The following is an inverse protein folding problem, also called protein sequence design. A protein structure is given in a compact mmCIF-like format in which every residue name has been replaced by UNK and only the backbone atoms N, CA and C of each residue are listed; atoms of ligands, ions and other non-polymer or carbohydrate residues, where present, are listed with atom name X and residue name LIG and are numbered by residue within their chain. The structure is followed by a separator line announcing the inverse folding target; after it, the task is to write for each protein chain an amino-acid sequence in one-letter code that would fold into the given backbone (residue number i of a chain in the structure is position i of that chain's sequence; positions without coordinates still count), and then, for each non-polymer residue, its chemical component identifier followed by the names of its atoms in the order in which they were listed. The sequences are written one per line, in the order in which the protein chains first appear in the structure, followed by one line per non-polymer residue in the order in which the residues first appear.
data_IF_308952801131
#
_entry.id   IF_308952801131
#
_cell.length_a   1.000
_cell.length_b   1.000
_cell.length_c   1.000
_cell.angle_alpha   90.00
_cell.angle_beta   90.00
_cell.angle_gamma   90.00
#
_symmetry.space_group_name_H-M   'P 1'
#
loop_
_entity.id
_entity.type
_entity.pdbx_description
1 polymer ?
#
# COMPACT_ATOMS: atom_id res chain seq x y z
N UNK A 1 60.13 -14.27 -17.38
CA UNK A 1 60.17 -15.77 -17.21
C UNK A 1 58.88 -16.31 -16.63
N UNK A 2 58.35 -17.09 -17.30
CA UNK A 2 58.46 -18.53 -17.14
C UNK A 2 57.45 -18.47 -15.90
N UNK A 3 56.34 -19.70 -15.91
CA UNK A 3 55.97 -20.78 -16.76
C UNK A 3 54.29 -21.00 -16.22
N UNK A 4 53.75 -21.37 -17.56
CA UNK A 4 52.96 -22.88 -17.93
C UNK A 4 52.06 -23.39 -16.93
N UNK A 5 50.60 -23.27 -17.74
CA UNK A 5 49.39 -24.17 -17.98
C UNK A 5 49.66 -25.33 -17.12
N UNK A 6 48.32 -26.25 -16.64
CA UNK A 6 47.77 -27.76 -16.43
C UNK A 6 46.74 -27.67 -16.48
N UNK A 7 46.00 -28.23 -17.58
CA UNK A 7 44.61 -28.54 -17.98
C UNK A 7 44.47 -30.26 -17.63
N UNK A 8 43.48 -30.45 -16.79
CA UNK A 8 42.87 -32.11 -16.72
C UNK A 8 41.59 -31.81 -17.04
N UNK A 9 40.75 -32.38 -18.42
CA UNK A 9 39.41 -32.61 -19.07
C UNK A 9 39.38 -34.20 -18.48
N UNK A 10 38.15 -34.79 -17.98
CA UNK A 10 37.83 -36.03 -18.04
C UNK A 10 36.22 -35.84 -18.52
N UNK A 11 36.51 -36.70 -19.53
CA UNK A 11 34.44 -36.97 -20.29
C UNK A 11 34.49 -37.92 -19.94
N UNK A 12 33.30 -38.56 -19.38
CA UNK A 12 32.50 -39.90 -19.92
C UNK A 12 31.30 -40.01 -20.45
N UNK A 13 31.02 -40.69 -21.61
CA UNK A 13 29.91 -40.85 -22.63
C UNK A 13 29.05 -42.14 -22.48
N UNK A 14 28.03 -41.93 -23.15
CA UNK A 14 26.89 -43.00 -23.59
C UNK A 14 26.12 -44.00 -22.93
N UNK A 15 24.88 -44.22 -23.08
CA UNK A 15 24.19 -43.85 -24.15
C UNK A 15 22.88 -44.29 -24.06
N UNK A 16 21.78 -44.25 -25.11
CA UNK A 16 20.32 -43.92 -25.26
C UNK A 16 19.38 -45.75 -24.59
N UNK A 17 17.96 -45.43 -24.76
CA UNK A 17 17.49 -46.64 -25.04
C UNK A 17 16.14 -46.21 -25.68
N UNK A 18 15.80 -46.15 -26.48
CA UNK A 18 14.08 -45.68 -26.71
C UNK A 18 13.20 -46.91 -26.54
N UNK A 19 11.77 -46.57 -25.88
CA UNK A 19 10.46 -47.40 -25.70
C UNK A 19 9.42 -46.92 -25.99
N UNK A 20 8.69 -47.24 -27.19
CA UNK A 20 7.17 -47.24 -27.00
C UNK A 20 6.78 -48.29 -26.56
N UNK A 21 5.66 -47.88 -25.56
CA UNK A 21 4.69 -48.74 -25.20
C UNK A 21 3.36 -48.15 -24.80
N UNK A 22 2.34 -48.44 -25.74
CA UNK A 22 0.99 -47.81 -25.14
C UNK A 22 -0.01 -48.56 -24.60
N UNK A 23 -0.64 -48.53 -23.32
CA UNK A 23 -1.85 -48.81 -23.23
C UNK A 23 -2.67 -47.74 -22.24
N UNK A 24 -3.76 -47.64 -23.26
CA UNK A 24 -4.86 -46.38 -22.71
C UNK A 24 -5.35 -47.14 -21.68
N UNK A 25 -5.16 -46.01 -20.57
CA UNK A 25 -6.30 -46.51 -19.62
C UNK A 25 -7.21 -44.80 -19.44
N UNK A 26 -8.50 -45.24 -19.49
CA UNK A 26 -9.78 -44.19 -19.65
C UNK A 26 -10.05 -43.85 -18.17
N UNK A 27 -9.46 -43.31 -18.26
CA UNK A 27 -9.67 -42.39 -16.96
C UNK A 27 -10.82 -41.53 -16.90
N UNK A 28 -11.83 -41.66 -16.75
CA UNK A 28 -13.31 -40.85 -16.52
C UNK A 28 -12.56 -40.02 -15.55
N UNK A 29 -12.49 -38.61 -16.42
CA UNK A 29 -12.30 -37.25 -16.01
C UNK A 29 -13.46 -37.10 -15.08
N UNK A 30 -13.60 -37.06 -14.31
CA UNK A 30 -14.94 -36.16 -13.33
C UNK A 30 -14.56 -35.15 -13.63
N UNK A 31 -15.39 -34.59 -14.37
CA UNK A 31 -15.86 -33.37 -14.36
C UNK A 31 -15.84 -32.14 -13.09
N UNK A 32 -15.04 -31.81 -12.57
CA UNK A 32 -15.06 -31.11 -11.18
C UNK A 32 -15.65 -30.25 -11.92
N UNK A 33 -16.86 -29.89 -11.62
CA UNK A 33 -18.08 -28.51 -12.17
C UNK A 33 -17.33 -27.83 -11.30
N UNK A 34 -16.17 -26.64 -11.68
CA UNK A 34 -15.07 -25.67 -10.65
C UNK A 34 -16.75 -24.43 -10.38
N UNK A 35 -16.72 -25.09 -8.84
CA UNK A 35 -17.28 -24.02 -7.81
C UNK A 35 -16.39 -22.94 -8.10
N UNK A 36 -17.01 -21.43 -8.75
CA UNK A 36 -16.40 -20.42 -8.65
C UNK A 36 -15.54 -20.08 -7.81
N UNK A 37 -14.19 -20.18 -7.12
CA UNK A 37 -13.76 -19.58 -6.09
C UNK A 37 -14.17 -17.88 -5.99
N UNK A 38 -14.89 -17.77 -4.85
CA UNK A 38 -15.44 -16.27 -5.28
C UNK A 38 -14.42 -15.65 -4.82
N UNK A 39 -13.47 -14.78 -5.50
CA UNK A 39 -12.19 -14.14 -5.31
C UNK A 39 -12.71 -13.15 -4.22
N UNK A 40 -12.24 -12.92 -2.97
CA UNK A 40 -12.73 -12.08 -2.22
C UNK A 40 -12.40 -10.57 -2.83
N UNK A 41 -13.27 -9.44 -3.18
CA UNK A 41 -13.17 -8.71 -3.77
C UNK A 41 -12.81 -7.07 -3.01
N UNK A 42 -11.65 -6.45 -3.89
CA UNK A 42 -11.03 -5.50 -3.59
C UNK A 42 -12.29 -4.60 -2.29
N UNK A 43 -11.42 -3.97 -1.54
CA UNK A 43 -12.60 -3.46 -0.39
C UNK A 43 -12.73 -1.76 -1.27
N UNK A 44 -14.06 -1.83 -1.53
CA UNK A 44 -14.45 -0.24 -1.84
C UNK A 44 -14.50 0.56 -0.75
N UNK A 45 -14.73 2.07 -1.17
CA UNK A 45 -15.04 3.02 -0.04
C UNK A 45 -16.13 3.13 0.37
N UNK A 46 -17.18 2.75 -0.21
CA UNK A 46 -18.80 2.13 0.37
C UNK A 46 -18.43 1.45 1.56
N UNK A 47 -17.54 0.49 1.34
CA UNK A 47 -17.02 -1.12 2.84
C UNK A 47 -16.28 -0.39 3.65
N UNK A 48 -15.66 0.53 4.05
CA UNK A 48 -15.25 1.05 4.53
C UNK A 48 -14.93 2.10 5.65
N UNK A 49 -14.61 2.42 6.65
CA UNK A 49 -14.35 3.71 7.10
C UNK A 49 -13.02 4.09 7.57
N UNK A 50 -12.55 5.68 7.82
CA UNK A 50 -11.34 5.82 7.91
C UNK A 50 -10.58 6.86 8.68
N UNK A 51 -10.22 6.61 9.40
CA UNK A 51 -9.56 7.52 10.72
C UNK A 51 -8.01 7.77 10.54
N UNK A 52 -7.75 8.79 10.78
CA UNK A 52 -6.28 9.40 10.89
C UNK A 52 -5.98 9.83 12.27
N UNK A 53 -5.17 9.02 13.34
CA UNK A 53 -4.65 9.60 14.33
C UNK A 53 -3.25 9.93 14.70
N UNK A 54 -2.86 11.06 15.12
CA UNK A 54 -1.29 10.96 15.60
C UNK A 54 -0.88 10.14 16.43
N UNK A 55 0.59 9.93 15.94
CA UNK A 55 1.11 9.00 16.71
C UNK A 55 1.77 9.07 17.51
N UNK A 56 1.51 9.35 19.21
CA UNK A 56 2.50 10.06 20.07
C UNK A 56 3.82 9.78 20.07
N UNK A 57 4.92 10.82 20.60
CA UNK A 57 6.23 10.43 20.36
C UNK A 57 6.78 10.84 18.82
N UNK A 58 5.90 10.60 17.64
CA UNK A 58 6.72 10.47 16.51
C UNK A 58 7.38 11.95 15.82
N UNK A 59 7.29 12.52 16.66
CA UNK A 59 7.71 14.49 16.44
C UNK A 59 9.56 14.16 16.24
N UNK A 60 9.68 14.44 15.22
CA UNK A 60 11.62 14.47 15.70
C UNK A 60 11.65 14.42 13.82
N UNK A 61 13.07 14.85 14.33
CA UNK A 61 14.14 15.19 12.88
C UNK A 61 13.20 15.99 11.98
N UNK A 62 12.75 16.97 11.95
CA UNK A 62 11.67 18.04 11.29
C UNK A 62 10.22 17.05 10.72
N UNK A 63 10.21 15.93 11.33
CA UNK A 63 8.75 14.94 10.61
C UNK A 63 7.41 15.04 11.67
N UNK A 64 6.46 14.55 11.29
CA UNK A 64 5.81 13.93 12.69
C UNK A 64 4.61 12.98 11.57
N UNK A 65 3.88 11.39 12.11
CA UNK A 65 3.83 10.46 11.69
C UNK A 65 2.44 10.21 12.29
N UNK A 66 1.25 9.70 11.54
CA UNK A 66 0.13 10.17 11.72
C UNK A 66 -0.41 8.26 11.09
N UNK A 67 -1.09 7.88 12.09
CA UNK A 67 -1.74 5.94 11.29
C UNK A 67 -3.05 6.21 10.83
N UNK A 68 -3.08 5.92 10.06
CA UNK A 68 -4.30 5.58 9.27
C UNK A 68 -4.62 4.30 9.53
N UNK A 69 -6.16 4.18 9.36
CA UNK A 69 -6.96 3.18 9.54
C UNK A 69 -8.12 3.38 8.97
N UNK A 70 -7.86 1.89 7.76
CA UNK A 70 -9.31 1.43 7.64
C UNK A 70 -9.60 0.30 7.79
N UNK A 71 -11.24 0.35 8.20
CA UNK A 71 -11.97 -0.69 8.79
C UNK A 71 -13.15 -1.11 8.01
N UNK A 72 -13.20 -2.32 7.90
CA UNK A 72 -14.29 -2.49 7.35
C UNK A 72 -15.22 -2.88 8.33
N UNK A 73 -16.60 -1.94 7.73
CA UNK A 73 -17.94 -1.46 8.25
C UNK A 73 -19.04 -2.20 7.59
N UNK A 74 -18.70 -2.72 6.39
CA UNK A 74 -19.65 -4.07 5.83
C UNK A 74 -20.25 -4.93 6.45
N UNK A 75 -20.53 -5.92 5.80
CA UNK A 75 -21.21 -7.15 6.93
C UNK A 75 -20.15 -8.32 5.31
N UNK A 76 -19.64 -7.67 4.33
CA UNK A 76 -18.93 -8.79 4.04
C UNK A 76 -17.13 -8.95 3.72
N UNK A 77 -16.49 -9.72 3.33
CA UNK A 77 -14.88 -9.72 3.59
C UNK A 77 -14.70 -8.63 2.31
N UNK A 78 -13.51 -8.34 2.41
CA UNK A 78 -12.99 -7.46 1.37
C UNK A 78 -11.20 -7.70 1.47
N UNK A 79 -11.09 -7.65 0.47
CA UNK A 79 -9.21 -7.82 -0.12
C UNK A 79 -8.79 -6.10 0.21
N UNK A 80 -7.43 -5.85 0.68
CA UNK A 80 -7.13 -4.66 1.17
C UNK A 80 -5.61 -4.92 0.35
N UNK A 81 -4.85 -4.50 -0.59
CA UNK A 81 -3.24 -4.74 -0.87
C UNK A 81 -3.07 -3.18 -1.24
N UNK A 82 -1.38 -2.80 -1.06
CA UNK A 82 -0.82 -1.60 -1.77
C UNK A 82 -0.95 -0.46 -0.92
N UNK A 83 -0.91 0.78 -1.76
CA UNK A 83 -1.32 2.06 -1.30
C UNK A 83 -2.74 2.90 -0.96
N UNK A 84 -2.85 3.32 0.02
CA UNK A 84 -3.84 4.28 -0.17
C UNK A 84 -3.71 5.75 -0.40
N UNK A 85 -4.46 6.35 -1.33
CA UNK A 85 -4.15 7.30 -1.93
C UNK A 85 -4.26 8.96 -0.66
N UNK A 86 -3.61 9.46 -0.22
CA UNK A 86 -3.77 10.22 0.91
C UNK A 86 -3.08 11.55 0.23
N UNK A 87 -4.06 12.66 0.58
CA UNK A 87 -4.19 14.06 0.18
C UNK A 87 -4.82 14.60 1.59
N UNK A 88 -4.08 16.29 1.68
CA UNK A 88 -4.77 16.63 2.56
C UNK A 88 -6.08 17.60 1.75
N UNK A 89 -6.93 18.13 2.55
CA UNK A 89 -8.08 18.97 2.01
C UNK A 89 -8.65 20.20 3.08
N UNK A 90 -8.96 21.59 2.21
CA UNK A 90 -9.35 22.31 3.24
C UNK A 90 -10.40 23.39 2.31
N UNK A 91 -10.63 24.30 2.67
CA UNK A 91 -11.79 25.35 2.34
C UNK A 91 -13.29 25.07 2.38
N UNK A 92 -13.83 24.24 3.69
CA UNK A 92 -14.72 23.88 3.33
C UNK A 92 -15.61 22.76 2.48
N UNK A 93 -14.90 22.99 1.37
CA UNK A 93 -15.30 22.11 0.14
C UNK A 93 -14.68 21.01 -0.37
N UNK A 94 -13.71 20.78 0.34
CA UNK A 94 -12.88 19.40 0.45
C UNK A 94 -12.06 19.92 -0.91
N UNK A 95 -11.08 20.98 -1.33
CA UNK A 95 -10.52 21.41 -2.28
C UNK A 95 -8.84 21.05 -1.84
N UNK A 96 -7.92 20.31 -2.70
CA UNK A 96 -7.05 19.50 -2.11
C UNK A 96 -5.86 20.66 -2.13
N UNK A 97 -4.77 20.61 -0.75
CA UNK A 97 -4.30 21.61 -0.26
C UNK A 97 -2.91 20.68 -0.63
N UNK A 98 -2.00 21.52 -1.54
CA UNK A 98 -0.77 21.02 -1.88
C UNK A 98 -0.38 19.89 -2.72
N UNK A 99 1.01 18.48 -2.57
CA UNK A 99 1.35 17.92 -3.33
C UNK A 99 0.59 16.70 -2.39
N UNK A 100 0.01 15.36 -3.06
CA UNK A 100 -0.38 14.16 -2.35
C UNK A 100 0.85 13.90 -1.75
N UNK A 101 0.42 12.65 -1.29
CA UNK A 101 1.43 11.52 -0.54
C UNK A 101 2.47 11.22 -1.68
N UNK A 102 3.37 10.91 -1.38
CA UNK A 102 4.32 9.46 -2.43
C UNK A 102 4.49 8.80 -1.78
N UNK A 103 4.85 7.12 -2.10
CA UNK A 103 4.56 6.06 -1.88
C UNK A 103 5.66 5.85 -1.33
N UNK A 104 6.20 5.13 0.10
CA UNK A 104 6.93 4.79 0.40
C UNK A 104 7.03 3.00 0.57
N UNK A 105 8.28 2.37 0.79
CA UNK A 105 8.20 0.66 0.36
C UNK A 105 7.78 0.12 -0.67
N UNK A 106 8.26 -1.37 -0.99
CA UNK A 106 7.70 -1.94 -2.01
C UNK A 106 5.95 -2.25 -1.46
N UNK A 107 5.13 -2.70 -2.76
CA UNK A 107 3.93 -3.05 -2.59
C UNK A 107 3.78 -5.23 -1.34
N UNK A 108 3.27 -5.11 -0.39
CA UNK A 108 3.06 -6.25 0.35
C UNK A 108 2.16 -6.83 -0.05
N UNK A 109 1.92 -8.05 0.53
CA UNK A 109 0.98 -8.83 0.63
C UNK A 109 -0.42 -8.12 0.51
N UNK A 110 -1.76 -9.00 -0.20
CA UNK A 110 -3.35 -8.56 0.28
C UNK A 110 -2.99 -9.46 1.36
N UNK A 111 -4.42 -8.50 2.30
CA UNK A 111 -5.59 -8.77 3.17
C UNK A 111 -6.31 -9.22 3.02
N UNK A 112 -6.75 -10.19 3.61
CA UNK A 112 -8.39 -9.78 3.81
C UNK A 112 -9.17 -9.30 5.08
N UNK A 113 -9.97 -8.50 4.64
CA UNK A 113 -10.54 -7.41 6.15
C UNK A 113 -12.08 -8.33 6.34
N UNK A 114 -11.98 -9.11 7.45
CA UNK A 114 -13.49 -9.55 7.14
C UNK A 114 -14.02 -8.32 8.08
N UNK A 115 -15.61 -8.48 8.33
CA UNK A 115 -16.48 -7.71 8.92
C UNK A 115 -15.29 -6.90 10.53
N UNK A 116 -15.38 -5.47 10.78
CA UNK A 116 -15.09 -5.13 11.56
C UNK A 116 -13.24 -5.29 11.79
N UNK A 117 -12.66 -5.28 10.72
CA UNK A 117 -10.82 -6.08 10.94
C UNK A 117 -10.74 -4.53 10.22
N UNK A 118 -9.32 -4.22 10.75
CA UNK A 118 -8.63 -2.84 10.10
C UNK A 118 -7.14 -3.30 9.61
N UNK A 119 -6.79 -2.31 8.27
CA UNK A 119 -5.97 -2.50 8.35
C UNK A 119 -5.30 -0.81 8.44
N UNK A 120 -4.48 -0.92 8.49
CA UNK A 120 -3.42 0.50 8.52
C UNK A 120 -2.01 0.66 7.82
N UNK A 121 -1.55 1.92 7.80
CA UNK A 121 -0.12 2.79 7.28
C UNK A 121 -0.46 3.71 7.88
N UNK A 122 1.15 4.11 7.60
CA UNK A 122 1.68 5.42 8.75
C UNK A 122 1.58 6.27 7.07
N UNK A 123 1.30 7.30 7.68
CA UNK A 123 1.63 8.42 7.44
C UNK A 123 2.44 9.40 7.62
N UNK A 124 3.44 9.89 7.03
CA UNK A 124 4.88 10.77 7.52
C UNK A 124 4.61 12.27 6.76
N UNK A 125 4.69 13.15 7.71
CA UNK A 125 4.62 14.46 7.18
C UNK A 125 5.88 15.25 7.37
N UNK A 126 6.20 16.41 6.71
CA UNK A 126 7.02 17.56 7.46
C UNK A 126 6.31 17.88 8.16
N UNK A 127 6.79 18.26 9.52
CA UNK A 127 5.91 19.35 10.38
C UNK A 127 5.95 20.97 10.31
N UNK A 128 5.08 21.04 9.49
CA UNK A 128 4.93 22.20 9.34
C UNK A 128 4.00 22.53 10.26
N UNK A 129 4.67 23.75 10.83
CA UNK A 129 3.87 24.76 11.94
C UNK A 129 3.22 26.19 11.07
N UNK A 130 3.69 27.14 12.16
CA UNK A 130 2.97 28.34 11.44
C UNK A 130 3.88 29.42 10.38
N UNK A 131 5.18 28.84 10.49
CA UNK A 131 6.53 29.16 9.70
C UNK A 131 6.65 28.34 8.40
N UNK A 132 6.14 27.30 8.00
CA UNK A 132 6.22 26.76 7.24
C UNK A 132 7.35 25.27 7.78
N UNK A 133 7.87 25.14 8.98
CA UNK A 133 8.24 24.38 9.77
C UNK A 133 10.24 24.08 8.91
N UNK A 134 10.53 22.70 8.78
CA UNK A 134 11.63 22.95 8.23
C UNK A 134 11.76 23.13 6.94
N UNK A 135 10.82 23.79 5.85
CA UNK A 135 10.28 23.82 5.12
C UNK A 135 10.28 25.57 4.27
N UNK A 136 10.19 26.17 5.79
CA UNK A 136 10.19 27.82 5.92
C UNK A 136 9.45 27.94 4.91
N UNK A 137 9.83 29.13 4.26
CA UNK A 137 9.51 29.92 3.28
C UNK A 137 8.89 29.45 1.72
N UNK A 138 9.64 27.72 1.54
CA UNK A 138 8.88 27.05 0.35
C UNK A 138 7.74 26.88 0.82
N UNK A 139 7.23 26.79 2.03
CA UNK A 139 5.58 26.29 2.32
C UNK A 139 4.67 27.61 2.72
N UNK A 140 3.99 27.57 1.89
CA UNK A 140 2.92 28.38 2.04
C UNK A 140 1.86 27.82 2.76
N UNK A 141 1.91 28.27 4.81
CA UNK A 141 1.00 27.44 5.42
C UNK A 141 -0.51 27.72 5.42
N UNK A 142 -1.27 26.85 5.37
CA UNK A 142 -2.73 26.70 5.54
C UNK A 142 -3.53 26.10 6.38
N UNK A 143 -4.53 26.08 6.81
CA UNK A 143 -5.20 25.30 7.90
C UNK A 143 -6.01 24.38 7.12
N UNK A 144 -6.03 23.31 7.38
CA UNK A 144 -6.71 22.29 6.73
C UNK A 144 -8.13 21.57 7.37
N UNK A 145 -9.30 20.90 6.84
CA UNK A 145 -9.97 20.44 7.23
C UNK A 145 -9.59 19.32 8.19
N UNK A 146 -8.99 18.57 6.95
CA UNK A 146 -8.95 17.04 7.41
C UNK A 146 -8.07 16.12 5.91
N UNK A 147 -8.00 15.01 6.40
CA UNK A 147 -7.55 13.70 4.94
C UNK A 147 -8.15 13.04 4.23
N UNK A 148 -8.17 13.48 3.03
CA UNK A 148 -8.96 12.53 1.86
C UNK A 148 -8.21 11.33 1.29
N UNK A 149 -8.46 9.59 1.75
CA UNK A 149 -8.27 8.80 1.34
C UNK A 149 -9.11 8.24 0.94
N UNK A 150 -7.94 7.76 -0.25
CA UNK A 150 -8.84 6.81 -1.51
C UNK A 150 -7.69 5.40 -0.82
N UNK A 151 -9.10 4.30 -0.56
CA UNK A 151 -8.56 2.71 -0.37
C UNK A 151 -7.57 2.29 -1.77
N UNK A 152 -6.67 1.30 -1.52
CA UNK A 152 -5.71 1.06 -2.63
C UNK A 152 -6.87 0.62 -3.71
N UNK A 153 -6.11 0.61 -5.06
CA UNK A 153 -7.14 0.55 -6.03
C UNK A 153 -8.47 1.14 -6.23
N UNK A 154 -8.69 2.10 -5.82
CA UNK A 154 -10.15 2.72 -5.39
C UNK A 154 -9.96 4.47 -5.71
N UNK A 155 -10.62 4.57 -6.77
CA UNK A 155 -11.13 5.60 -7.16
C UNK A 155 -11.81 6.61 -6.19
N UNK A 156 -13.08 6.00 -5.61
CA UNK A 156 -13.75 7.27 -4.27
C UNK A 156 -12.87 7.25 -2.93
N UNK A 157 -12.61 8.89 -2.68
CA UNK A 157 -12.31 8.46 -1.42
C UNK A 157 -13.05 8.44 -0.25
N UNK A 158 -12.76 8.30 0.99
CA UNK A 158 -12.87 8.64 2.14
C UNK A 158 -12.37 9.69 2.84
N UNK A 159 -13.32 10.48 4.31
CA UNK A 159 -12.78 11.67 4.48
C UNK A 159 -12.24 11.90 5.88
N UNK A 160 -11.32 11.64 6.41
CA UNK A 160 -10.91 11.34 8.04
C UNK A 160 -10.88 13.27 8.22
N UNK A 161 -11.43 13.46 9.40
CA UNK A 161 -11.35 14.96 9.84
C UNK A 161 -10.19 14.95 10.95
N UNK A 162 -9.46 16.37 10.43
CA UNK A 162 -8.15 16.35 11.67
C UNK A 162 -8.06 17.86 11.80
N UNK A 163 -9.02 18.24 13.26
CA UNK A 163 -8.95 19.68 13.84
C UNK A 163 -7.92 20.35 14.08
N UNK A 164 -7.22 21.09 13.71
CA UNK A 164 -5.82 21.93 13.87
C UNK A 164 -4.49 21.45 12.76
N UNK A 165 -5.11 20.78 11.96
CA UNK A 165 -4.04 20.24 10.41
C UNK A 165 -3.46 21.43 10.22
N UNK A 166 -2.50 21.62 10.11
CA UNK A 166 -1.63 22.78 9.39
C UNK A 166 -0.89 22.01 7.77
N UNK A 167 -1.05 22.61 6.83
CA UNK A 167 -0.61 21.93 5.56
C UNK A 167 -0.28 22.57 4.78
N UNK A 168 1.11 22.34 3.66
CA UNK A 168 1.92 23.14 2.94
C UNK A 168 1.03 22.84 1.70
N UNK A 169 0.58 24.55 1.10
CA UNK A 169 -0.36 24.58 -0.17
C UNK A 169 0.79 24.63 -1.25
N UNK A 170 2.50 24.84 -1.19
CA UNK A 170 2.82 25.27 -2.10
C UNK A 170 2.96 23.63 -2.96
N UNK A 171 4.03 23.49 -4.11
CA UNK A 171 4.15 22.69 -4.93
C UNK A 171 5.61 21.74 -4.74
N UNK A 172 5.67 21.40 -3.06
CA UNK A 172 6.73 20.68 -2.30
C UNK A 172 6.36 19.32 -2.10
N UNK A 173 6.95 18.34 -2.04
CA UNK A 173 6.91 17.12 -1.18
C UNK A 173 6.97 17.09 0.10
N UNK A 174 5.80 17.01 1.11
CA UNK A 174 5.77 17.17 1.78
C UNK A 174 4.85 16.19 3.17
N UNK A 175 4.27 14.84 2.20
CA UNK A 175 3.53 13.66 2.73
C UNK A 175 4.69 12.50 1.82
N UNK A 176 4.09 11.37 2.75
CA UNK A 176 4.81 10.08 2.48
C UNK A 176 3.79 9.36 2.89
N UNK A 177 3.51 7.99 2.36
CA UNK A 177 2.65 6.99 2.70
C UNK A 177 2.93 5.26 2.64
N UNK A 178 2.86 4.61 3.48
CA UNK A 178 3.67 3.25 3.59
C UNK A 178 2.07 2.31 2.92
N UNK A 179 2.44 1.27 2.54
CA UNK A 179 1.22 0.35 2.56
C UNK A 179 0.32 -0.14 3.84
N UNK A 180 -0.93 -0.89 3.27
CA UNK A 180 -1.53 -1.35 3.84
C UNK A 180 -1.48 -2.23 4.78
N UNK A 181 -0.90 -2.63 5.60
CA UNK A 181 -0.88 -3.37 6.83
C UNK A 181 -1.95 -4.50 7.80
N UNK A 182 -1.75 -5.08 8.35
CA UNK A 182 -2.69 -5.60 9.61
C UNK A 182 -2.35 -4.92 11.03
N UNK A 183 -1.09 -4.75 10.97
CA UNK A 183 -0.34 -4.37 12.27
C UNK A 183 -0.19 -2.55 12.14
N UNK A 184 -0.42 -2.04 13.29
CA UNK A 184 -0.15 -0.73 13.16
C UNK A 184 1.38 -0.62 13.40
#
# INVERSE_FOLDING_TARGET
MKTRRFTRTAAVASAALLGLGTVGAAATTADAAGVPSQTVPECTQAMLSASVTHIPGSDGAGHTAYQLRLQNVSTQNCRIAGYPGVSVVGHGDGTQIGRPADRLDPDGQPKVLIPNASSYARIVTVNIDKNGGPLGSDCQVVNADGWRIYPPNETKALYAPSPGLMACSSDVNWIQVTQMNTSR
#
